data_IF_406930341710
#
_entry.id   IF_406930341710
#
_cell.length_a   1.000
_cell.length_b   1.000
_cell.length_c   1.000
_cell.angle_alpha   90.00
_cell.angle_beta   90.00
_cell.angle_gamma   90.00
#
_symmetry.space_group_name_H-M   'P 1'
#
loop_
_entity.id
_entity.type
_entity.pdbx_description
1 polymer ?
#
# COMPACT_ATOMS: atom_id res chain seq x y z
N UNK A 1 -18.73 -12.31 -28.14
CA UNK A 1 -17.55 -13.10 -28.21
C UNK A 1 -15.86 -12.22 -27.77
N UNK A 2 -15.84 -12.23 -26.80
CA UNK A 2 -14.29 -11.63 -26.24
C UNK A 2 -13.45 -12.51 -26.07
N UNK A 3 -12.48 -12.82 -27.10
CA UNK A 3 -11.05 -13.65 -26.99
C UNK A 3 -10.36 -12.77 -25.95
N UNK A 4 -9.60 -13.24 -24.68
CA UNK A 4 -8.68 -12.70 -23.94
C UNK A 4 -7.33 -12.92 -24.66
N UNK A 5 -6.78 -11.82 -25.10
CA UNK A 5 -5.59 -11.91 -25.52
C UNK A 5 -4.60 -11.99 -23.99
N UNK A 6 -3.71 -13.23 -23.76
CA UNK A 6 -2.82 -12.76 -23.30
C UNK A 6 -1.73 -12.00 -23.09
N UNK A 7 -0.95 -11.48 -22.31
CA UNK A 7 -0.22 -10.37 -22.46
C UNK A 7 1.10 -11.25 -22.52
N UNK A 8 1.99 -10.92 -23.68
CA UNK A 8 3.62 -11.29 -24.25
C UNK A 8 4.30 -9.92 -23.41
N UNK A 9 4.70 -9.43 -22.41
CA UNK A 9 4.70 -8.30 -21.38
C UNK A 9 6.48 -7.89 -22.00
N UNK A 10 6.47 -7.81 -23.25
CA UNK A 10 7.86 -6.99 -23.73
C UNK A 10 7.65 -5.93 -24.71
N UNK A 11 6.86 -6.55 -25.46
CA UNK A 11 6.23 -5.88 -26.81
C UNK A 11 5.61 -4.54 -26.54
N UNK A 12 4.23 -5.07 -25.92
CA UNK A 12 3.72 -3.34 -25.48
C UNK A 12 3.98 -2.71 -25.39
N UNK A 13 5.20 -2.91 -24.08
CA UNK A 13 5.76 -1.73 -22.79
C UNK A 13 6.37 -1.15 -24.05
N UNK A 14 7.28 -1.60 -25.05
CA UNK A 14 7.52 -1.00 -26.20
C UNK A 14 7.08 0.23 -26.92
N UNK A 15 5.90 -0.45 -27.06
CA UNK A 15 4.50 0.40 -28.36
C UNK A 15 4.05 1.68 -27.71
N UNK A 16 3.93 1.16 -26.31
CA UNK A 16 3.68 2.02 -25.19
C UNK A 16 4.06 3.51 -24.74
N UNK A 17 5.77 3.26 -24.77
CA UNK A 17 6.66 4.27 -24.62
C UNK A 17 7.27 4.93 -26.08
N UNK A 18 6.24 5.15 -26.94
CA UNK A 18 6.47 6.06 -28.07
C UNK A 18 8.12 6.16 -28.61
N UNK A 19 9.58 5.31 -28.17
CA UNK A 19 10.50 5.22 -28.30
C UNK A 19 10.37 5.25 -30.18
N UNK A 20 10.91 6.41 -30.76
CA UNK A 20 10.64 6.85 -32.45
C UNK A 20 11.59 5.87 -32.83
N UNK A 21 11.59 5.28 -33.92
CA UNK A 21 12.52 4.87 -35.04
C UNK A 21 12.13 5.09 -36.33
N UNK A 22 13.07 5.90 -37.24
CA UNK A 22 12.04 6.45 -38.33
C UNK A 22 11.89 5.42 -39.58
N UNK A 23 10.72 4.87 -39.97
CA UNK A 23 10.53 4.54 -40.89
C UNK A 23 9.10 4.58 -41.52
N UNK A 24 8.63 4.83 -42.58
CA UNK A 24 7.61 4.97 -43.22
C UNK A 24 6.51 4.47 -42.56
N UNK A 25 5.53 4.54 -41.91
CA UNK A 25 4.50 4.02 -41.48
C UNK A 25 3.52 4.23 -42.68
N UNK A 26 3.70 2.71 -43.07
CA UNK A 26 2.06 2.49 -44.19
C UNK A 26 0.74 2.14 -43.36
N UNK A 27 -0.38 3.48 -44.06
CA UNK A 27 -2.00 3.20 -43.96
C UNK A 27 -2.04 1.97 -43.64
N UNK A 28 -3.01 1.62 -42.16
CA UNK A 28 -3.12 0.17 -41.65
C UNK A 28 -4.51 -0.45 -42.06
N UNK A 29 -5.14 0.33 -43.26
CA UNK A 29 -6.88 0.26 -43.45
C UNK A 29 -6.35 0.26 -45.22
N UNK A 30 -6.26 -1.25 -45.74
CA UNK A 30 -6.19 -1.15 -47.12
C UNK A 30 -7.28 -2.49 -47.30
N UNK A 31 -7.97 -2.65 -47.80
CA UNK A 31 -9.11 -3.71 -48.34
C UNK A 31 -8.24 -5.02 -49.12
N UNK A 32 -7.56 -4.31 -50.09
CA UNK A 32 -6.94 -5.34 -51.06
C UNK A 32 -5.39 -6.00 -50.39
N UNK A 33 -4.97 -5.60 -49.43
CA UNK A 33 -3.65 -6.10 -48.44
C UNK A 33 -4.24 -7.55 -47.86
N UNK A 34 -5.44 -7.51 -47.11
CA UNK A 34 -5.78 -8.72 -46.44
C UNK A 34 -6.41 -9.62 -47.67
N UNK A 35 -6.44 -9.71 -48.81
CA UNK A 35 -7.04 -10.81 -49.40
C UNK A 35 -5.69 -11.51 -50.65
N UNK A 36 -4.55 -10.97 -50.23
CA UNK A 36 -3.61 -11.43 -51.22
C UNK A 36 -2.60 -12.31 -50.22
N UNK A 37 -3.16 -12.55 -48.90
CA UNK A 37 -2.01 -13.42 -48.36
C UNK A 37 -1.86 -14.69 -48.23
N UNK A 38 -1.83 -15.40 -49.34
CA UNK A 38 -1.48 -16.80 -49.60
C UNK A 38 -0.15 -17.29 -50.00
N UNK A 39 0.70 -16.26 -50.01
CA UNK A 39 1.98 -16.74 -49.98
C UNK A 39 3.27 -17.11 -48.67
N UNK A 40 3.82 -17.89 -48.64
CA UNK A 40 4.47 -18.68 -47.86
C UNK A 40 5.46 -17.80 -47.17
N UNK A 41 5.02 -16.91 -46.34
CA UNK A 41 6.63 -16.21 -45.59
C UNK A 41 7.46 -17.02 -44.80
N UNK A 42 8.58 -17.92 -45.16
CA UNK A 42 9.53 -18.36 -44.54
C UNK A 42 9.69 -17.51 -43.16
N UNK A 43 9.85 -17.95 -41.98
CA UNK A 43 10.10 -17.46 -41.02
C UNK A 43 11.41 -18.12 -40.41
N UNK A 44 12.51 -16.88 -40.39
CA UNK A 44 13.42 -16.65 -40.43
C UNK A 44 13.91 -17.20 -38.25
N UNK A 45 14.02 -18.42 -37.83
CA UNK A 45 13.89 -19.06 -36.64
C UNK A 45 15.13 -18.03 -35.65
N UNK A 46 14.77 -17.37 -35.21
CA UNK A 46 15.65 -16.47 -33.72
C UNK A 46 16.35 -18.10 -33.27
N UNK A 47 17.65 -17.41 -32.99
CA UNK A 47 18.93 -18.97 -32.21
C UNK A 47 18.09 -19.83 -31.51
N UNK A 48 18.18 -21.07 -31.34
CA UNK A 48 18.10 -21.59 -29.80
C UNK A 48 17.93 -21.14 -28.76
N UNK A 49 17.18 -20.47 -27.81
CA UNK A 49 17.92 -20.46 -26.66
C UNK A 49 18.17 -21.73 -25.63
N UNK A 50 19.45 -21.35 -25.04
CA UNK A 50 20.47 -22.87 -24.24
C UNK A 50 19.28 -23.78 -23.73
N UNK A 51 19.34 -24.67 -24.21
CA UNK A 51 18.30 -25.97 -23.17
C UNK A 51 18.84 -26.29 -22.12
N UNK A 52 17.83 -26.24 -20.85
CA UNK A 52 17.91 -26.72 -19.85
C UNK A 52 18.56 -28.00 -20.07
N UNK A 53 19.95 -28.22 -19.06
CA UNK A 53 20.41 -29.44 -18.58
C UNK A 53 19.70 -30.57 -18.19
N UNK A 54 19.69 -31.45 -18.31
CA UNK A 54 18.71 -32.91 -17.67
C UNK A 54 19.11 -32.51 -16.30
N UNK A 55 20.16 -32.81 -15.78
CA UNK A 55 20.61 -32.59 -14.24
C UNK A 55 19.97 -31.29 -13.61
N UNK A 56 19.33 -30.30 -14.09
CA UNK A 56 18.83 -29.08 -13.42
C UNK A 56 17.51 -28.91 -13.40
N UNK A 57 17.04 -28.81 -12.21
CA UNK A 57 15.60 -28.91 -11.79
C UNK A 57 14.65 -27.91 -12.62
N UNK A 58 13.76 -27.42 -12.95
CA UNK A 58 13.15 -26.03 -13.72
C UNK A 58 13.23 -25.11 -13.26
N UNK A 59 12.85 -25.39 -11.82
CA UNK A 59 13.64 -23.61 -10.79
C UNK A 59 14.73 -23.15 -10.42
N UNK A 60 15.75 -24.03 -11.03
CA UNK A 60 16.74 -23.90 -10.76
C UNK A 60 17.62 -22.93 -11.92
N UNK A 61 16.86 -23.70 -13.32
CA UNK A 61 17.42 -23.00 -14.22
C UNK A 61 16.61 -21.63 -14.54
N UNK A 62 15.50 -21.63 -14.05
CA UNK A 62 14.83 -20.12 -14.44
C UNK A 62 15.42 -18.76 -13.48
N UNK A 63 15.98 -19.78 -12.48
CA UNK A 63 17.42 -18.85 -11.14
C UNK A 63 18.26 -18.45 -11.96
N UNK A 64 18.72 -19.49 -12.83
CA UNK A 64 20.15 -19.09 -13.24
C UNK A 64 20.14 -18.15 -14.80
N UNK A 65 18.68 -18.35 -15.36
CA UNK A 65 18.89 -17.49 -16.58
C UNK A 65 18.54 -16.38 -16.36
N UNK A 66 17.83 -15.75 -15.64
CA UNK A 66 16.81 -14.82 -15.43
C UNK A 66 17.96 -13.60 -14.65
N UNK A 67 18.82 -14.35 -13.90
CA UNK A 67 19.58 -13.55 -13.26
C UNK A 67 20.92 -13.10 -12.99
N UNK A 68 21.30 -12.73 -13.92
CA UNK A 68 22.63 -12.14 -13.94
C UNK A 68 22.91 -11.11 -12.90
N UNK A 69 22.80 -11.85 -11.69
CA UNK A 69 23.91 -11.61 -10.49
C UNK A 69 23.28 -10.72 -9.54
N UNK A 70 21.83 -10.73 -10.03
CA UNK A 70 20.92 -9.69 -8.77
C UNK A 70 20.17 -10.16 -8.26
N UNK A 71 20.87 -11.24 -6.93
CA UNK A 71 19.20 -12.00 -6.17
C UNK A 71 18.40 -10.89 -5.65
N UNK A 72 17.30 -11.54 -5.95
CA UNK A 72 15.84 -10.63 -5.82
C UNK A 72 15.44 -11.21 -3.97
N UNK A 73 14.73 -10.20 -3.37
CA UNK A 73 14.70 -10.59 -1.66
C UNK A 73 14.33 -11.61 -1.34
N UNK A 74 14.67 -12.71 -0.38
CA UNK A 74 14.62 -13.70 -0.15
C UNK A 74 13.33 -13.96 0.74
N UNK A 75 11.52 -13.93 0.08
CA UNK A 75 10.81 -14.11 0.41
C UNK A 75 10.45 -15.98 0.73
N UNK A 76 10.24 -16.19 1.95
CA UNK A 76 10.24 -17.40 2.40
C UNK A 76 8.89 -18.16 1.64
N UNK A 77 9.46 -19.26 0.45
CA UNK A 77 8.48 -19.69 -0.20
C UNK A 77 7.80 -20.69 0.36
N UNK A 78 6.95 -20.74 1.16
CA UNK A 78 6.14 -21.74 2.13
C UNK A 78 5.49 -22.84 0.75
N UNK A 79 6.49 -23.95 0.83
CA UNK A 79 6.24 -25.31 -0.15
C UNK A 79 4.95 -25.50 0.38
N UNK A 80 4.24 -25.38 0.55
CA UNK A 80 2.99 -25.89 0.73
C UNK A 80 1.75 -25.86 -0.61
N UNK A 81 1.60 -26.33 -1.40
CA UNK A 81 0.86 -26.47 -2.52
C UNK A 81 -0.30 -25.95 -2.44
N UNK A 82 0.01 -24.60 -2.33
CA UNK A 82 -1.70 -23.50 -2.70
C UNK A 82 -2.10 -23.54 -4.35
N UNK A 83 -2.83 -23.54 -4.52
CA UNK A 83 -3.55 -23.63 -5.82
C UNK A 83 -3.84 -24.84 -6.51
N UNK A 84 -4.18 -26.09 -6.15
CA UNK A 84 -4.55 -26.61 -7.35
C UNK A 84 -6.30 -26.40 -7.16
N UNK A 85 -6.50 -25.28 -8.21
CA UNK A 85 -8.17 -25.07 -8.24
C UNK A 85 -8.46 -26.14 -8.64
N UNK A 86 -9.87 -26.69 -7.71
CA UNK A 86 -10.05 -27.89 -8.29
C UNK A 86 -11.12 -27.43 -9.49
N UNK A 87 -10.60 -28.66 -10.29
CA UNK A 87 -11.21 -28.52 -11.89
C UNK A 87 -12.74 -28.54 -11.64
N UNK A 88 -13.06 -27.46 -11.42
CA UNK A 88 -14.89 -27.22 -11.49
C UNK A 88 -15.55 -28.20 -12.26
N UNK A 89 -15.77 -29.04 -11.12
CA UNK A 89 -17.18 -30.18 -11.63
C UNK A 89 -17.94 -29.72 -12.50
N UNK A 90 -18.33 -29.41 -13.48
CA UNK A 90 -19.61 -28.83 -14.11
C UNK A 90 -20.48 -29.97 -14.39
N UNK A 91 -20.86 -30.56 -13.25
CA UNK A 91 -21.86 -31.56 -13.21
C UNK A 91 -23.29 -30.76 -13.47
N UNK A 92 -24.42 -31.56 -14.02
CA UNK A 92 -25.90 -31.20 -14.54
C UNK A 92 -26.32 -30.98 -13.08
N UNK A 93 -25.87 -30.47 -12.01
CA UNK A 93 -26.26 -29.58 -10.92
C UNK A 93 -27.90 -29.15 -11.07
N UNK A 94 -29.10 -29.29 -10.58
CA UNK A 94 -29.76 -28.32 -10.26
C UNK A 94 -29.25 -26.52 -10.08
N UNK A 95 -29.39 -25.88 -11.35
CA UNK A 95 -28.90 -24.29 -10.84
C UNK A 95 -30.19 -24.03 -9.46
N UNK A 96 -28.93 -23.45 -8.92
CA UNK A 96 -29.79 -22.48 -7.34
C UNK A 96 -30.21 -21.48 -7.76
N UNK A 97 -31.84 -21.80 -7.80
CA UNK A 97 -32.07 -20.73 -7.66
C UNK A 97 -32.02 -19.07 -6.88
N UNK A 98 -32.48 -17.88 -7.39
CA UNK A 98 -32.00 -16.94 -6.42
C UNK A 98 -32.91 -16.20 -6.22
N UNK A 99 -33.49 -15.22 -5.30
CA UNK A 99 -34.39 -14.68 -4.78
C UNK A 99 -34.12 -13.54 -4.28
N UNK A 100 -34.70 -12.30 -4.64
CA UNK A 100 -34.93 -10.79 -4.87
C UNK A 100 -35.15 -10.30 -3.31
N UNK A 101 -34.75 -10.54 -1.96
CA UNK A 101 -34.80 -10.35 -0.57
C UNK A 101 -34.90 -9.08 -0.32
N UNK A 102 -35.77 -8.31 0.49
CA UNK A 102 -35.71 -7.09 1.21
C UNK A 102 -34.65 -7.41 2.57
N UNK A 103 -33.90 -6.32 2.97
CA UNK A 103 -33.24 -6.63 4.31
C UNK A 103 -32.93 -5.53 4.84
N UNK A 104 -33.06 -5.38 6.35
CA UNK A 104 -32.57 -3.71 6.74
C UNK A 104 -31.01 -4.01 7.39
N UNK A 105 -30.40 -2.90 6.94
CA UNK A 105 -29.35 -3.16 8.27
C UNK A 105 -29.32 -1.97 9.22
N UNK A 106 -28.74 -2.72 10.11
CA UNK A 106 -29.11 -2.35 11.85
C UNK A 106 -27.53 -1.20 11.70
N UNK A 107 -26.50 -1.41 10.97
CA UNK A 107 -25.78 0.12 11.33
C UNK A 107 -26.30 1.37 10.59
N UNK A 108 -27.28 1.35 10.02
CA UNK A 108 -28.29 2.78 9.68
C UNK A 108 -29.20 2.93 10.77
N UNK A 109 -29.76 4.39 10.92
CA UNK A 109 -30.59 4.45 11.80
C UNK A 109 -31.76 5.06 11.17
N UNK A 110 -31.95 5.00 9.65
CA UNK A 110 -33.03 5.61 8.82
C UNK A 110 -34.21 4.12 8.46
N UNK A 111 -33.76 2.89 9.42
CA UNK A 111 -35.14 2.22 8.92
C UNK A 111 -34.92 1.79 7.05
N UNK A 112 -33.92 2.19 6.33
CA UNK A 112 -33.74 1.83 5.10
C UNK A 112 -34.08 0.55 4.67
N UNK A 113 -34.96 -0.01 3.84
CA UNK A 113 -35.04 -1.37 3.35
C UNK A 113 -34.11 -1.44 2.22
N UNK A 114 -33.48 -2.19 2.33
CA UNK A 114 -33.03 -2.20 0.99
C UNK A 114 -32.94 -3.96 0.00
N UNK A 115 -32.52 -4.29 -1.01
CA UNK A 115 -32.92 -5.54 -1.80
C UNK A 115 -31.43 -6.19 -2.06
N UNK A 116 -30.96 -7.56 -1.89
CA UNK A 116 -30.23 -8.11 -2.93
C UNK A 116 -30.66 -9.77 -2.86
N UNK A 117 -29.93 -10.16 -4.21
CA UNK A 117 -29.86 -11.56 -4.01
C UNK A 117 -29.34 -12.41 -3.28
N UNK A 118 -30.72 -13.19 -2.90
CA UNK A 118 -30.06 -14.50 -2.38
C UNK A 118 -29.99 -15.75 -2.54
N UNK A 119 -29.56 -16.81 -2.03
CA UNK A 119 -30.05 -17.98 -2.63
C UNK A 119 -31.41 -18.63 -2.07
N UNK A 120 -31.62 -19.35 -3.06
CA UNK A 120 -33.07 -19.96 -2.28
C UNK A 120 -32.83 -21.40 -1.43
N UNK A 121 -32.06 -21.11 -0.67
CA UNK A 121 -32.36 -22.16 0.25
C UNK A 121 -32.75 -21.56 1.84
N UNK A 122 -32.86 -22.75 2.27
CA UNK A 122 -33.31 -22.67 3.81
C UNK A 122 -32.47 -22.53 4.88
N UNK A 123 -31.43 -21.10 4.32
CA UNK A 123 -30.80 -21.08 5.47
C UNK A 123 -30.87 -20.20 6.45
N UNK A 124 -30.67 -20.64 7.76
CA UNK A 124 -31.28 -19.36 9.17
C UNK A 124 -30.68 -18.30 8.65
N UNK A 125 -30.17 -17.96 8.00
CA UNK A 125 -29.02 -16.80 7.49
C UNK A 125 -30.32 -15.50 7.35
N UNK A 126 -31.44 -16.20 7.23
CA UNK A 126 -32.97 -15.33 6.59
C UNK A 126 -33.24 -14.09 7.89
N UNK A 127 -32.46 -15.07 9.04
CA UNK A 127 -33.03 -14.25 10.24
C UNK A 127 -31.95 -13.72 10.82
N UNK A 128 -30.61 -13.25 10.28
CA UNK A 128 -29.85 -12.66 10.55
C UNK A 128 -29.42 -11.46 10.15
N UNK A 129 -28.78 -10.23 10.93
CA UNK A 129 -28.60 -9.02 11.06
C UNK A 129 -27.60 -9.06 9.78
N UNK A 130 -27.74 -7.85 8.81
CA UNK A 130 -26.93 -7.61 7.81
C UNK A 130 -25.81 -7.88 7.90
N UNK A 131 -24.89 -8.97 6.98
CA UNK A 131 -23.88 -9.31 7.29
C UNK A 131 -22.84 -8.43 7.46
N UNK A 132 -22.70 -7.34 6.82
CA UNK A 132 -21.92 -6.04 7.01
C UNK A 132 -22.38 -4.98 7.90
N UNK A 133 -23.23 -5.42 8.83
CA UNK A 133 -23.31 -4.03 9.88
C UNK A 133 -22.31 -4.51 11.00
N UNK A 134 -21.78 -5.63 10.98
CA UNK A 134 -20.94 -5.98 12.17
C UNK A 134 -19.73 -5.18 12.06
N UNK A 135 -19.64 -4.61 10.34
CA UNK A 135 -18.10 -3.48 10.57
C UNK A 135 -18.81 -2.36 10.66
N UNK A 136 -19.47 -1.60 11.19
CA UNK A 136 -19.73 -0.55 11.15
C UNK A 136 -19.63 0.07 12.93
N UNK A 137 -18.51 -0.32 12.93
CA UNK A 137 -17.62 -0.33 14.64
C UNK A 137 -16.93 1.86 14.72
N UNK A 138 -17.92 1.46 15.78
CA UNK A 138 -17.45 3.48 15.89
C UNK A 138 -16.52 3.82 17.48
N UNK A 139 -15.90 4.69 17.08
CA UNK A 139 -14.65 4.82 17.97
C UNK A 139 -15.36 5.70 19.10
N UNK A 140 -15.20 4.66 20.62
CA UNK A 140 -15.80 5.67 22.01
C UNK A 140 -14.53 6.74 22.18
N UNK A 141 -15.39 7.66 22.19
CA UNK A 141 -14.28 9.03 22.77
C UNK A 141 -14.69 9.49 24.23
N UNK A 142 -13.57 9.56 24.76
CA UNK A 142 -13.53 10.20 26.43
C UNK A 142 -14.10 11.28 26.40
N UNK A 143 -15.15 11.74 26.78
CA UNK A 143 -15.80 13.13 27.71
C UNK A 143 -14.87 13.29 28.85
N UNK A 144 -14.39 14.75 28.96
CA UNK A 144 -13.64 15.17 29.87
C UNK A 144 -14.69 16.39 30.76
N UNK A 145 -14.56 16.59 32.09
CA UNK A 145 -15.10 17.94 32.59
C UNK A 145 -14.38 19.03 32.40
N UNK A 146 -15.36 20.27 32.96
CA UNK A 146 -14.37 21.35 32.58
C UNK A 146 -13.51 21.40 34.04
N UNK A 147 -13.89 20.63 35.28
CA UNK A 147 -12.68 20.71 36.23
C UNK A 147 -11.54 20.02 35.76
N UNK A 148 -11.38 19.17 34.73
CA UNK A 148 -10.39 18.52 34.00
C UNK A 148 -9.68 19.11 33.67
N UNK A 149 -10.52 19.91 32.89
CA UNK A 149 -9.70 21.05 31.78
C UNK A 149 -9.17 21.63 32.35
N UNK A 150 -9.30 22.34 33.24
CA UNK A 150 -8.73 23.62 34.07
C UNK A 150 -7.89 22.65 35.11
N UNK A 151 -7.68 22.06 35.43
CA UNK A 151 -6.50 21.35 36.10
C UNK A 151 -5.40 20.45 35.68
N UNK A 152 -5.28 19.94 34.09
CA UNK A 152 -4.82 19.23 33.57
C UNK A 152 -4.47 19.42 31.84
N UNK A 153 -5.83 19.98 31.26
CA UNK A 153 -6.04 19.92 30.09
C UNK A 153 -5.56 21.41 29.55
N UNK A 154 -4.94 22.75 30.55
CA UNK A 154 -4.39 23.82 29.69
C UNK A 154 -3.20 24.12 28.64
N UNK A 155 -3.71 24.48 27.77
CA UNK A 155 -2.59 24.46 26.85
C UNK A 155 -2.57 25.98 26.31
N UNK A 156 -1.07 26.38 26.29
CA UNK A 156 -0.80 27.75 25.69
C UNK A 156 -1.63 28.06 24.24
N UNK A 157 -1.46 27.07 23.35
CA UNK A 157 -2.03 26.73 21.88
C UNK A 157 -3.51 26.56 21.67
N UNK A 158 -3.79 26.24 22.86
CA UNK A 158 -5.13 25.84 22.67
C UNK A 158 -6.27 26.38 23.77
N UNK A 159 -7.63 26.83 23.49
CA UNK A 159 -8.61 27.46 24.02
C UNK A 159 -9.74 25.90 24.57
N UNK A 160 -10.36 25.97 25.18
CA UNK A 160 -11.25 25.20 26.06
C UNK A 160 -12.51 25.16 25.06
N UNK A 161 -12.86 25.84 24.25
CA UNK A 161 -13.54 26.10 22.99
C UNK A 161 -13.34 25.26 21.93
N UNK A 162 -12.07 25.75 21.69
CA UNK A 162 -11.24 24.97 20.64
C UNK A 162 -10.84 23.61 20.80
N UNK A 163 -10.90 23.58 22.07
CA UNK A 163 -10.55 21.79 22.38
C UNK A 163 -11.83 21.15 22.15
N UNK A 164 -12.71 21.56 22.89
CA UNK A 164 -14.24 21.00 22.82
C UNK A 164 -14.84 20.77 21.49
N UNK A 165 -14.70 21.73 20.54
CA UNK A 165 -14.69 21.47 19.06
C UNK A 165 -14.36 20.28 18.64
N UNK A 166 -13.00 19.94 18.58
CA UNK A 166 -12.16 18.92 18.37
C UNK A 166 -12.47 18.26 19.16
N UNK A 167 -12.91 18.07 20.26
CA UNK A 167 -13.43 16.54 20.60
C UNK A 167 -14.95 16.02 19.92
N UNK A 168 -15.72 17.58 19.98
CA UNK A 168 -17.30 16.85 19.54
C UNK A 168 -16.97 16.46 18.11
N UNK A 169 -15.70 17.09 16.64
CA UNK A 169 -15.24 16.67 15.46
C UNK A 169 -15.35 15.09 15.69
N UNK A 170 -14.04 14.77 16.60
CA UNK A 170 -13.70 13.56 17.49
C UNK A 170 -15.32 12.54 17.19
N UNK A 171 -15.85 12.68 17.43
CA UNK A 171 -17.14 11.94 18.09
C UNK A 171 -18.08 11.80 16.80
N UNK A 172 -18.02 13.07 16.13
CA UNK A 172 -18.95 13.21 14.58
C UNK A 172 -18.13 11.94 13.32
N UNK A 173 -16.59 12.02 13.59
CA UNK A 173 -16.18 11.95 12.28
C UNK A 173 -15.20 10.39 12.76
N UNK A 174 -15.45 9.74 13.69
CA UNK A 174 -14.82 8.44 14.24
C UNK A 174 -13.43 8.66 14.30
N UNK A 175 -13.01 9.92 14.68
CA UNK A 175 -11.11 10.26 15.02
C UNK A 175 -10.77 10.08 13.46
N UNK A 176 -11.41 10.27 12.04
CA UNK A 176 -10.80 10.57 11.08
C UNK A 176 -10.93 12.02 10.94
N UNK A 177 -8.91 11.99 11.41
CA UNK A 177 -8.38 13.23 11.24
C UNK A 177 -8.08 14.59 9.91
N UNK A 178 -8.34 13.38 8.93
CA UNK A 178 -8.41 14.53 7.52
C UNK A 178 -9.88 15.46 7.49
N UNK A 179 -10.66 14.44 7.89
CA UNK A 179 -12.09 15.03 7.74
C UNK A 179 -12.50 15.94 8.72
N UNK A 180 -11.50 15.84 10.19
CA UNK A 180 -12.08 16.48 10.90
C UNK A 180 -11.35 17.86 10.37
N UNK A 181 -10.04 17.80 10.02
CA UNK A 181 -9.26 19.16 9.37
C UNK A 181 -10.13 20.01 8.49
N UNK A 182 -10.92 18.73 7.71
CA UNK A 182 -11.52 19.85 6.42
C UNK A 182 -12.60 20.56 7.00
N UNK A 183 -13.38 20.44 8.23
CA UNK A 183 -14.86 20.41 8.57
C UNK A 183 -14.28 21.25 9.61
N UNK A 184 -13.01 21.58 9.79
CA UNK A 184 -12.57 22.72 11.07
C UNK A 184 -13.48 23.71 10.92
N UNK A 185 -14.23 24.55 11.96
CA UNK A 185 -15.01 26.01 11.90
C UNK A 185 -14.10 26.94 12.11
N UNK A 186 -13.70 27.41 10.76
CA UNK A 186 -12.60 28.45 10.74
C UNK A 186 -12.97 29.78 11.05
N UNK A 187 -14.36 29.99 11.02
CA UNK A 187 -15.20 31.52 11.33
C UNK A 187 -15.17 31.75 12.66
N UNK A 188 -15.11 30.52 13.74
CA UNK A 188 -14.78 30.87 14.93
C UNK A 188 -13.41 31.02 15.46
N UNK A 189 -12.74 30.06 14.65
CA UNK A 189 -11.62 29.75 15.50
C UNK A 189 -10.61 29.68 13.83
N UNK A 190 -10.08 30.81 13.93
CA UNK A 190 -8.99 31.36 12.82
C UNK A 190 -7.94 30.27 13.04
N UNK A 191 -7.45 30.28 11.71
CA UNK A 191 -5.77 29.27 11.75
C UNK A 191 -6.63 28.23 11.82
N UNK A 192 -6.64 27.11 10.46
CA UNK A 192 -6.87 26.13 10.62
C UNK A 192 -5.72 25.00 11.12
N UNK A 193 -6.10 24.21 12.20
CA UNK A 193 -4.43 23.16 12.89
C UNK A 193 -4.38 22.18 11.42
N UNK A 194 -3.26 22.44 11.62
CA UNK A 194 -2.71 20.81 11.07
C UNK A 194 -3.29 19.77 11.24
N UNK A 195 -3.00 18.41 10.80
CA UNK A 195 -4.07 17.64 11.07
C UNK A 195 -2.33 16.82 12.33
N UNK A 196 -1.52 17.13 12.17
CA UNK A 196 -0.39 16.90 13.23
C UNK A 196 -0.71 17.18 14.70
N UNK A 197 -1.42 19.09 14.61
CA UNK A 197 -1.46 19.78 15.72
C UNK A 197 -2.65 18.81 16.07
N UNK A 198 -3.85 18.66 15.30
CA UNK A 198 -5.43 17.87 15.89
C UNK A 198 -4.90 16.75 16.81
N UNK A 199 -3.51 15.68 16.13
CA UNK A 199 -3.61 14.66 16.79
C UNK A 199 -2.97 14.60 17.86
N UNK A 200 -2.07 15.65 17.91
CA UNK A 200 -0.84 15.98 19.30
C UNK A 200 -1.61 16.42 20.60
N UNK A 201 -2.88 17.40 20.17
CA UNK A 201 -3.94 17.69 21.59
C UNK A 201 -4.89 16.58 21.52
N UNK A 202 -5.16 15.82 21.00
CA UNK A 202 -6.07 14.48 20.99
C UNK A 202 -5.61 13.43 21.64
N UNK A 203 -4.16 13.27 21.52
CA UNK A 203 -3.38 12.09 22.18
C UNK A 203 -2.72 12.85 23.54
N UNK A 204 -2.09 13.77 23.24
CA UNK A 204 -2.10 14.53 24.81
C UNK A 204 -3.49 14.63 26.04
N UNK A 205 -4.39 15.12 25.67
CA UNK A 205 -5.61 14.94 26.27
C UNK A 205 -5.76 13.35 27.12
N UNK A 206 -5.64 12.09 26.04
CA UNK A 206 -5.79 11.31 26.34
C UNK A 206 -4.83 10.53 27.08
N UNK A 207 -3.72 10.85 27.07
CA UNK A 207 -2.63 10.70 28.28
C UNK A 207 -3.32 11.18 29.54
N UNK A 208 -3.22 12.18 29.47
CA UNK A 208 -3.79 12.97 30.63
C UNK A 208 -4.82 12.35 31.51
N UNK A 209 -5.96 12.33 30.56
CA UNK A 209 -7.01 11.53 31.24
C UNK A 209 -6.69 9.87 31.74
N UNK A 210 -5.92 9.19 31.02
CA UNK A 210 -5.34 7.76 31.40
C UNK A 210 -4.16 7.67 32.47
N UNK A 211 -3.74 9.08 32.96
CA UNK A 211 -2.75 9.54 34.30
C UNK A 211 -4.02 9.78 35.16
N UNK A 212 -4.61 10.53 35.04
CA UNK A 212 -6.15 11.00 36.09
C UNK A 212 -6.80 10.07 36.64
N UNK A 213 -7.32 8.56 35.38
CA UNK A 213 -8.32 7.99 35.66
C UNK A 213 -7.43 6.48 35.77
N UNK A 214 -6.75 6.40 35.95
CA UNK A 214 -5.91 5.11 35.98
C UNK A 214 -6.08 4.24 34.61
N UNK A 215 -6.84 4.98 33.84
CA UNK A 215 -7.57 4.32 32.59
C UNK A 215 -6.65 3.89 31.32
N UNK A 216 -7.01 2.83 30.55
CA UNK A 216 -6.08 2.89 29.30
C UNK A 216 -6.56 3.10 28.15
N UNK A 217 -7.20 4.22 27.92
CA UNK A 217 -7.79 4.89 26.82
C UNK A 217 -6.63 5.11 26.00
N UNK A 218 -5.91 5.59 26.15
CA UNK A 218 -4.58 5.82 25.12
C UNK A 218 -4.23 4.24 24.18
N UNK A 219 -4.53 2.73 24.74
CA UNK A 219 -3.99 1.63 24.79
C UNK A 219 -2.16 1.59 24.22
N UNK A 220 -1.57 2.76 25.34
CA UNK A 220 -0.02 3.00 25.28
C UNK A 220 0.71 4.08 23.93
N UNK A 221 -0.50 4.14 23.29
CA UNK A 221 -0.23 4.86 22.00
C UNK A 221 0.03 6.64 22.16
N UNK A 222 1.50 6.97 22.01
CA UNK A 222 2.19 8.14 21.92
C UNK A 222 2.25 8.87 20.96
N UNK A 223 1.78 9.67 20.66
CA UNK A 223 2.17 10.79 19.23
C UNK A 223 2.84 11.73 18.96
N UNK A 224 3.95 11.11 18.69
CA UNK A 224 5.27 12.24 18.47
C UNK A 224 5.16 13.36 17.03
N UNK A 225 4.36 14.46 17.30
CA UNK A 225 3.86 15.14 16.38
C UNK A 225 5.08 15.39 15.84
N UNK A 226 6.39 15.71 16.43
CA UNK A 226 7.93 16.25 15.78
C UNK A 226 8.67 15.57 14.78
N UNK A 227 8.54 14.15 15.23
CA UNK A 227 8.20 12.49 14.84
C UNK A 227 7.53 13.09 13.56
N UNK A 228 6.39 12.64 13.48
CA UNK A 228 5.51 12.67 11.93
C UNK A 228 5.47 14.15 10.83
N UNK A 229 5.95 15.02 11.48
CA UNK A 229 6.25 16.39 10.80
C UNK A 229 7.83 15.99 9.96
N UNK A 230 8.19 15.63 10.63
CA UNK A 230 9.82 15.18 10.25
C UNK A 230 9.74 13.80 8.97
N UNK A 231 8.90 13.14 9.63
CA UNK A 231 8.51 12.05 8.68
C UNK A 231 7.71 12.80 7.07
N UNK A 232 6.96 13.30 7.06
CA UNK A 232 6.36 13.78 6.09
C UNK A 232 7.38 14.86 5.29
N UNK A 233 8.15 15.88 5.91
CA UNK A 233 8.85 16.69 5.28
C UNK A 233 10.19 15.75 4.62
N UNK A 234 10.38 14.50 4.67
CA UNK A 234 11.45 13.53 4.12
C UNK A 234 10.64 13.21 2.84
N UNK A 235 9.34 12.44 2.78
CA UNK A 235 8.39 11.94 2.17
C UNK A 235 8.16 12.82 0.75
N UNK A 236 7.84 14.36 1.52
CA UNK A 236 7.68 15.15 0.33
C UNK A 236 9.17 15.33 -0.47
N UNK A 237 9.87 15.58 0.20
CA UNK A 237 11.45 15.70 -0.21
C UNK A 237 11.75 14.36 -1.25
N UNK A 238 11.49 12.89 -1.08
CA UNK A 238 11.37 11.96 -1.61
C UNK A 238 10.90 12.07 -2.82
N UNK A 239 9.64 12.31 -2.33
CA UNK A 239 8.55 12.45 -3.93
C UNK A 239 8.86 14.01 -4.99
N UNK A 240 9.45 14.95 -4.56
CA UNK A 240 9.91 15.72 -5.06
C UNK A 240 11.77 15.49 -5.50
N UNK A 241 12.36 14.86 -5.69
CA UNK A 241 13.26 13.97 -6.23
C UNK A 241 13.55 13.72 -7.90
N UNK A 242 14.60 14.40 -8.12
CA UNK A 242 14.74 14.85 -9.57
C UNK A 242 15.49 13.29 -9.87
N UNK A 243 15.91 13.03 -11.37
CA UNK A 243 17.10 11.93 -11.59
C UNK A 243 18.62 12.71 -10.90
N UNK A 244 18.76 13.80 -11.44
CA UNK A 244 20.23 14.11 -10.93
C UNK A 244 20.43 13.43 -10.26
N UNK A 245 19.95 14.32 -8.74
CA UNK A 245 20.14 13.69 -7.45
C UNK A 245 20.37 12.42 -7.25
N UNK A 246 19.21 11.60 -7.39
CA UNK A 246 19.61 10.14 -7.90
C UNK A 246 21.04 10.04 -8.33
N UNK A 247 21.35 10.47 -9.33
CA UNK A 247 22.51 9.97 -10.17
C UNK A 247 23.40 10.22 -9.52
N UNK A 248 23.77 11.44 -8.38
CA UNK A 248 24.86 11.99 -7.76
C UNK A 248 25.12 11.25 -6.60
N UNK A 249 23.83 10.87 -5.58
CA UNK A 249 23.97 10.52 -4.60
C UNK A 249 24.62 8.56 -4.82
N UNK A 250 23.80 8.06 -6.10
CA UNK A 250 24.72 6.81 -6.30
C UNK A 250 25.90 7.09 -6.31
N UNK A 251 26.83 7.70 -7.14
CA UNK A 251 28.15 8.68 -7.32
C UNK A 251 28.87 8.24 -6.11
N UNK A 252 28.28 9.44 -5.44
CA UNK A 252 28.76 9.67 -3.98
C UNK A 252 29.18 8.26 -2.89
N UNK A 253 27.75 7.78 -3.12
CA UNK A 253 27.94 6.09 -2.67
C UNK A 253 28.90 4.89 -2.72
N UNK A 254 29.09 4.86 -4.29
CA UNK A 254 29.80 3.64 -4.79
C UNK A 254 31.51 4.30 -4.37
N UNK A 255 31.56 6.21 -4.24
CA UNK A 255 33.21 6.20 -3.63
C UNK A 255 32.91 6.26 -2.57
N UNK A 256 32.49 6.35 -1.77
CA UNK A 256 31.97 6.30 -0.37
C UNK A 256 32.85 4.83 0.05
N UNK A 257 32.36 3.77 -0.74
CA UNK A 257 32.37 2.18 -0.47
C UNK A 257 33.51 2.26 -0.76
N UNK A 258 34.32 2.54 -2.07
CA UNK A 258 36.05 2.46 -2.38
C UNK A 258 36.84 3.58 -1.10
N UNK A 259 36.57 4.44 -0.78
CA UNK A 259 37.75 5.12 0.08
C UNK A 259 37.23 4.18 1.66
N UNK A 260 36.45 3.81 1.85
CA UNK A 260 36.05 2.79 3.18
C UNK A 260 36.54 1.48 3.09
N UNK A 261 36.80 0.91 1.91
CA UNK A 261 37.46 -0.42 1.41
C UNK A 261 38.75 -0.48 1.57
N UNK A 262 39.60 1.23 1.03
CA UNK A 262 40.95 1.61 1.00
C UNK A 262 41.49 1.57 2.20
N UNK A 263 40.70 2.51 3.13
CA UNK A 263 40.76 2.64 4.63
C UNK A 263 41.19 1.94 5.59
N UNK A 264 40.64 0.44 4.97
CA UNK A 264 40.45 -0.85 5.99
C UNK A 264 41.40 -1.61 5.33
N UNK A 265 42.03 -1.68 4.20
CA UNK A 265 42.97 -2.21 3.46
C UNK A 265 44.36 -1.93 4.23
N UNK A 266 44.61 0.00 4.49
CA UNK A 266 45.27 0.37 4.81
C UNK A 266 45.80 0.34 6.49
N UNK A 267 44.57 -0.09 7.40
CA UNK A 267 44.30 -0.57 8.54
C UNK A 267 44.95 -1.59 8.82
N UNK A 268 44.79 -2.80 8.05
CA UNK A 268 45.03 -4.08 8.22
C UNK A 268 46.75 -4.16 7.33
N UNK A 269 47.41 -3.45 6.44
CA UNK A 269 48.50 -3.36 6.16
C UNK A 269 49.48 -2.86 7.48
N UNK A 270 48.60 -1.50 8.00
CA UNK A 270 48.92 -1.07 9.30
C UNK A 270 49.11 -2.05 10.68
N UNK A 271 48.49 -2.66 10.98
CA UNK A 271 48.22 -3.70 11.59
C UNK A 271 49.40 -4.80 11.81
N UNK A 272 49.70 -5.48 10.74
CA UNK A 272 50.48 -6.23 10.08
C UNK A 272 51.91 -5.42 10.00
N UNK A 273 52.36 -4.07 9.70
CA UNK A 273 53.64 -3.81 9.78
C UNK A 273 54.14 -3.65 11.19
N UNK A 274 53.12 -3.42 12.45
CA UNK A 274 53.25 -3.16 13.71
C UNK A 274 53.51 -4.35 13.93
N UNK A 275 52.87 -5.67 13.97
CA UNK A 275 53.21 -6.96 14.11
C UNK A 275 54.60 -7.78 13.62
N UNK A 276 54.77 -7.15 12.55
CA UNK A 276 56.31 -7.39 12.22
C UNK A 276 57.33 -6.53 12.76
N UNK A 277 57.16 -5.42 13.16
CA UNK A 277 57.77 -4.67 14.00
C UNK A 277 58.19 -5.03 15.55
N UNK A 278 57.81 -5.70 16.06
CA UNK A 278 57.34 -6.79 17.78
C UNK A 278 57.95 -8.03 17.31
N UNK A 279 58.10 -8.75 16.43
CA UNK A 279 58.58 -10.09 16.30
C UNK A 279 59.91 -9.91 15.96
#
# INVERSE_FOLDING_TARGET
YLVFHTMSTAIDVLDILDFNEPSPRKSMLDREAILSRTEKRKSSRPNPQPKRPDHVPREVWGLHSTLNNELPPIMPTDNTPLYKQPKAVIGVGRVRSWQWTPFTNSARQDNLVLYHWRRESTDPEANKDYYFARYNKHVTIPEYTSEEYESMLKDSKWSEERTAHLMELAKRFDLRFIHMRDRWDCEKFPGRPSVEDLKERYYGILTQLDKARGTNLSQGLRYDAAHERRRKQQLSLLYGRTRDPVEEETRLVIDYVKLKLDAKKENAKADLQNLSHWL
#
